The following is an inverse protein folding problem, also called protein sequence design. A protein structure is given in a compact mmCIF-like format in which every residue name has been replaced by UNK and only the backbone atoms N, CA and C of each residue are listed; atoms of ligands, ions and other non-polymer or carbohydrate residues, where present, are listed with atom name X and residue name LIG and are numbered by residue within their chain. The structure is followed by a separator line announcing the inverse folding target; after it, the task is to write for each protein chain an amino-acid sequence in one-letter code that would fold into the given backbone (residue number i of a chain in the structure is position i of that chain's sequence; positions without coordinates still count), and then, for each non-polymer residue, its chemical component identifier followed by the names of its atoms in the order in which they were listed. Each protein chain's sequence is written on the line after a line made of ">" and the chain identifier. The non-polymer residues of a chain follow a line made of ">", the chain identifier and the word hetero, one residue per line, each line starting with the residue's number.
data_IF_653235033120
#
_entry.id   IF_653235033120
#
_cell.length_a   1.000
_cell.length_b   1.000
_cell.length_c   1.000
_cell.angle_alpha   90.00
_cell.angle_beta   90.00
_cell.angle_gamma   90.00
#
_symmetry.space_group_name_H-M   'P 1'
#
loop_
_entity.id
_entity.type
_entity.pdbx_description
1 polymer ?
#
# COMPACT_ATOMS: atom_id res chain seq x y z
N UNK A 1 -11.49 -8.16 28.41
CA UNK A 1 -12.72 -6.70 28.00
C UNK A 1 -11.94 -6.70 27.03
N UNK A 2 -12.67 -7.02 25.25
CA UNK A 2 -12.15 -7.12 24.54
C UNK A 2 -11.72 -5.41 23.87
N UNK A 3 -10.96 -4.93 23.52
CA UNK A 3 -11.07 -3.52 22.83
C UNK A 3 -11.50 -3.75 21.39
N UNK A 4 -13.32 -3.64 21.79
CA UNK A 4 -14.08 -3.19 20.73
C UNK A 4 -14.41 -1.94 20.26
N UNK A 5 -13.03 -1.09 20.49
CA UNK A 5 -13.10 0.22 20.26
C UNK A 5 -12.98 0.12 18.00
N UNK A 6 -12.46 -0.64 17.59
CA UNK A 6 -12.21 -0.59 15.76
C UNK A 6 -12.61 -1.23 15.08
N UNK A 7 -14.11 -1.44 15.37
CA UNK A 7 -15.05 -2.09 14.46
C UNK A 7 -15.37 -1.03 13.59
N UNK A 8 -15.41 -1.25 12.00
CA UNK A 8 -16.00 -0.12 11.23
C UNK A 8 -16.94 -1.38 10.20
N UNK A 9 -17.90 -1.71 10.60
CA UNK A 9 -18.79 -2.83 9.58
C UNK A 9 -18.86 -2.17 7.89
N UNK A 10 -18.99 -1.09 7.41
CA UNK A 10 -18.56 -0.57 6.33
C UNK A 10 -17.58 0.73 6.37
N UNK A 11 -16.55 0.63 5.58
CA UNK A 11 -15.61 2.12 5.83
C UNK A 11 -17.00 2.97 5.19
N UNK A 12 -16.66 4.42 5.86
CA UNK A 12 -17.10 5.56 4.90
C UNK A 12 -16.23 5.70 3.73
N UNK A 13 -17.10 6.32 2.73
CA UNK A 13 -17.00 6.66 1.52
C UNK A 13 -15.60 7.79 1.64
N UNK A 14 -14.15 7.62 0.50
CA UNK A 14 -13.47 8.85 0.65
C UNK A 14 -14.13 10.20 0.38
N UNK A 15 -13.65 10.88 1.25
CA UNK A 15 -13.94 12.64 1.56
C UNK A 15 -13.10 12.98 0.22
N UNK A 16 -13.49 14.24 -0.14
CA UNK A 16 -13.06 15.13 -1.50
C UNK A 16 -11.54 15.23 -0.79
N UNK A 17 -11.49 15.62 0.32
CA UNK A 17 -9.46 16.09 0.27
C UNK A 17 -8.86 14.51 0.02
N UNK A 18 -9.56 13.40 0.78
CA UNK A 18 -8.96 12.12 0.38
C UNK A 18 -8.86 12.30 -1.26
N UNK A 19 -9.49 12.17 -1.84
CA UNK A 19 -9.59 11.91 -3.54
C UNK A 19 -8.58 12.98 -3.73
N UNK A 20 -8.53 14.30 -3.45
CA UNK A 20 -7.54 15.33 -3.84
C UNK A 20 -6.11 15.30 -3.99
N UNK A 21 -5.69 14.34 -2.30
CA UNK A 21 -4.54 14.15 -2.06
C UNK A 21 -3.92 12.52 -2.88
N UNK A 22 -4.80 12.06 -3.61
CA UNK A 22 -4.49 11.12 -4.35
C UNK A 22 -4.26 11.06 -5.60
N UNK A 23 -5.10 12.57 -6.06
CA UNK A 23 -5.18 12.77 -7.77
C UNK A 23 -3.45 13.31 -7.49
N UNK A 24 -2.94 14.26 -6.68
CA UNK A 24 -1.49 15.07 -6.29
C UNK A 24 -0.67 14.17 -6.55
N UNK A 25 -0.72 12.97 -5.94
CA UNK A 25 -0.15 12.17 -5.54
C UNK A 25 0.50 11.01 -6.65
N UNK A 26 -0.18 10.86 -7.89
CA UNK A 26 -0.27 10.29 -9.07
C UNK A 26 0.45 11.42 -10.21
N UNK A 27 0.22 12.48 -9.72
CA UNK A 27 1.41 13.94 -10.57
C UNK A 27 2.69 13.77 -9.93
N UNK A 28 2.91 13.39 -8.62
CA UNK A 28 4.31 14.06 -8.17
C UNK A 28 4.96 12.95 -7.83
N UNK A 29 4.92 11.55 -7.58
CA UNK A 29 5.27 10.70 -7.94
C UNK A 29 6.46 10.22 -8.92
N UNK A 30 5.27 10.18 -10.15
CA UNK A 30 6.09 10.09 -11.36
C UNK A 30 7.28 10.74 -11.61
N UNK A 31 7.46 12.12 -11.51
CA UNK A 31 8.07 13.76 -11.50
C UNK A 31 8.99 13.07 -10.72
N UNK A 32 9.02 13.02 -9.36
CA UNK A 32 10.13 12.81 -8.25
C UNK A 32 10.91 12.49 -9.00
N UNK A 33 10.46 10.64 -9.41
CA UNK A 33 11.27 9.50 -9.82
C UNK A 33 11.99 9.43 -11.00
N UNK A 34 11.49 10.73 -12.01
CA UNK A 34 12.03 10.76 -13.22
C UNK A 34 12.99 11.79 -12.80
N UNK A 35 12.79 12.79 -11.62
CA UNK A 35 13.95 13.83 -11.77
C UNK A 35 15.71 13.22 -11.02
N UNK A 36 14.55 12.05 -9.99
CA UNK A 36 16.55 11.01 -9.52
C UNK A 36 16.48 10.41 -10.51
N UNK A 37 16.33 10.56 -11.73
CA UNK A 37 16.80 9.65 -12.76
C UNK A 37 16.50 7.95 -12.75
N UNK A 38 15.20 7.71 -11.76
CA UNK A 38 15.19 6.21 -11.47
C UNK A 38 13.05 5.99 -12.08
N UNK A 39 12.82 6.45 -13.22
CA UNK A 39 11.38 6.26 -13.66
C UNK A 39 10.93 5.16 -13.32
N UNK A 40 11.59 3.87 -13.35
CA UNK A 40 11.11 2.83 -13.35
C UNK A 40 10.83 2.51 -12.32
N UNK A 41 11.05 2.97 -11.16
CA UNK A 41 10.76 2.96 -9.59
C UNK A 41 9.08 3.36 -9.05
N UNK A 42 8.92 4.25 -10.29
CA UNK A 42 7.25 5.33 -9.68
C UNK A 42 6.30 4.01 -10.24
N UNK A 43 5.97 2.86 -11.09
CA UNK A 43 5.14 1.90 -11.01
C UNK A 43 4.93 1.19 -9.51
N UNK A 44 6.55 0.53 -9.06
CA UNK A 44 6.60 -0.70 -8.14
C UNK A 44 5.85 0.55 -6.85
N UNK A 45 6.32 1.67 -6.56
CA UNK A 45 5.98 2.22 -5.65
C UNK A 45 4.51 2.70 -5.86
N UNK A 46 3.70 3.10 -6.67
CA UNK A 46 2.59 2.98 -6.56
C UNK A 46 1.55 1.72 -6.26
N UNK A 47 2.27 0.45 -7.23
CA UNK A 47 1.79 -0.53 -6.44
C UNK A 47 1.76 -1.30 -4.89
N UNK A 48 3.03 -0.29 -4.97
CA UNK A 48 3.53 -0.56 -2.67
C UNK A 48 2.27 0.25 -2.28
N UNK A 49 1.91 1.56 -2.58
CA UNK A 49 1.39 2.10 -1.73
C UNK A 49 -0.54 1.82 -1.98
N UNK A 50 -0.91 1.31 -2.86
CA UNK A 50 -1.91 0.65 -3.25
C UNK A 50 -2.58 -0.57 -2.36
N UNK A 51 -1.58 -1.15 -2.17
CA UNK A 51 -1.67 -2.32 -1.18
C UNK A 51 -2.34 -1.50 0.58
N UNK A 52 -2.25 -0.61 0.90
CA UNK A 52 -3.01 0.27 1.93
C UNK A 52 -4.27 0.57 1.54
N UNK A 53 -4.43 0.88 0.52
CA UNK A 53 -5.85 1.59 -0.04
C UNK A 53 -7.17 0.84 0.85
N UNK A 54 -7.44 2.32 1.25
CA UNK A 54 -8.99 1.61 2.06
C UNK A 54 -8.67 1.89 3.20
N UNK A 55 -7.10 1.90 3.98
CA UNK A 55 -6.92 1.57 5.22
C UNK A 55 -7.24 2.50 6.46
N UNK A 56 -6.80 3.81 5.84
CA UNK A 56 -6.87 5.05 6.12
C UNK A 56 -8.45 5.08 6.28
N UNK A 57 -9.56 4.80 5.92
CA UNK A 57 -10.64 4.83 6.01
C UNK A 57 -11.12 4.12 7.52
N UNK A 58 -10.25 3.54 7.72
CA UNK A 58 -10.64 2.81 8.76
C UNK A 58 -10.01 3.02 9.94
N UNK A 59 -8.79 4.10 9.87
CA UNK A 59 -7.96 4.55 11.17
C UNK A 59 -8.89 6.12 10.95
N UNK A 60 -9.15 6.78 10.74
CA UNK A 60 -10.12 7.67 10.48
C UNK A 60 -8.67 9.20 10.42
N UNK A 61 -8.38 9.22 11.34
CA UNK A 61 -7.17 10.81 11.25
C UNK A 61 -5.89 10.27 10.52
N UNK A 62 -5.76 9.13 10.45
CA UNK A 62 -3.88 8.62 10.13
C UNK A 62 -3.48 9.57 9.05
N UNK A 63 -3.96 10.28 8.47
CA UNK A 63 -3.98 11.10 6.74
C UNK A 63 -3.91 10.11 6.15
N UNK A 64 -3.82 10.63 4.50
CA UNK A 64 -3.77 10.01 3.58
C UNK A 64 -2.34 9.11 3.49
N UNK A 65 -2.26 7.73 3.44
CA UNK A 65 -0.93 7.10 3.40
C UNK A 65 0.39 7.62 2.37
N UNK A 66 -0.75 7.89 1.09
CA UNK A 66 0.32 8.70 0.00
C UNK A 66 0.68 9.96 0.33
N UNK A 67 0.36 10.71 1.37
CA UNK A 67 0.61 12.31 1.69
C UNK A 67 2.26 11.63 2.13
N UNK A 68 2.05 11.17 3.35
CA UNK A 68 3.39 10.40 4.13
C UNK A 68 3.92 10.12 3.27
N UNK A 69 4.02 9.07 2.65
CA UNK A 69 4.97 8.22 1.62
C UNK A 69 5.76 9.54 0.45
N UNK A 70 5.07 10.31 -0.02
CA UNK A 70 5.23 11.16 -1.13
C UNK A 70 6.38 12.40 -0.24
N UNK A 71 5.98 12.62 1.16
CA UNK A 71 7.01 13.56 1.60
C UNK A 71 8.19 13.07 1.77
N UNK A 72 8.00 11.77 2.53
CA UNK A 72 9.39 11.11 2.29
C UNK A 72 9.78 10.77 1.21
N UNK A 73 9.37 10.84 0.13
CA UNK A 73 10.13 10.60 -1.40
C UNK A 73 11.09 11.45 -1.44
N UNK A 74 10.47 12.90 -1.36
CA UNK A 74 10.68 14.07 -1.33
C UNK A 74 12.77 14.28 -0.78
N UNK A 75 12.48 13.70 0.20
CA UNK A 75 13.49 14.21 1.30
C UNK A 75 14.23 12.86 0.65
N UNK A 76 14.09 11.73 0.44
CA UNK A 76 14.95 10.91 -0.82
C UNK A 76 15.51 10.90 -1.65
N UNK A 77 14.79 11.54 -2.54
CA UNK A 77 15.58 12.62 -3.64
C UNK A 77 16.79 13.46 -3.34
N UNK A 78 16.46 14.13 -2.11
CA UNK A 78 17.99 15.35 -1.87
C UNK A 78 19.03 14.55 -1.35
N UNK A 79 18.74 13.61 -1.12
CA UNK A 79 19.76 12.73 -0.41
C UNK A 79 21.12 11.99 -1.81
N UNK A 80 20.64 11.24 -2.79
CA UNK A 80 21.21 10.94 -3.54
C UNK A 80 20.20 9.67 -4.81
N UNK A 81 21.25 8.69 -5.13
CA UNK A 81 20.50 7.90 -6.26
C UNK A 81 19.81 6.70 -5.39
N UNK A 82 18.00 6.52 -5.79
CA UNK A 82 17.48 5.60 -4.96
C UNK A 82 17.92 4.07 -5.26
N UNK A 83 17.84 3.06 -4.61
CA UNK A 83 17.99 1.72 -4.67
C UNK A 83 16.79 1.34 -3.94
N UNK A 84 16.71 -0.04 -4.00
CA UNK A 84 15.67 -0.90 -3.23
C UNK A 84 15.57 -0.93 -1.92
N UNK A 85 16.92 -1.01 -1.37
CA UNK A 85 17.32 -0.76 0.25
C UNK A 85 16.67 0.32 0.70
N UNK A 86 17.32 1.63 0.09
CA UNK A 86 16.84 2.96 0.45
C UNK A 86 15.61 3.45 0.23
N UNK A 87 14.67 2.13 -0.71
CA UNK A 87 13.29 2.56 -0.43
C UNK A 87 12.26 1.59 0.71
N UNK A 88 13.03 0.88 0.41
CA UNK A 88 12.33 -0.38 1.81
C UNK A 88 12.62 0.63 3.46
N UNK A 89 13.93 1.09 3.47
CA UNK A 89 14.31 2.19 4.42
C UNK A 89 13.09 3.12 4.64
N UNK A 90 12.92 4.04 3.74
CA UNK A 90 11.94 4.99 3.28
C UNK A 90 10.61 5.04 3.93
N UNK A 91 10.30 3.61 3.49
CA UNK A 91 9.10 3.27 3.47
C UNK A 91 8.75 2.32 4.53
N UNK A 92 9.80 1.64 5.57
CA UNK A 92 9.20 0.43 6.24
C UNK A 92 8.84 1.04 7.39
N UNK A 93 8.93 2.26 7.68
CA UNK A 93 8.92 2.82 9.22
C UNK A 93 7.57 4.23 8.89
N UNK A 94 6.89 3.96 7.85
CA UNK A 94 6.07 4.80 7.02
C UNK A 94 5.01 4.25 8.28
N UNK A 95 3.63 4.96 9.00
CA UNK A 95 3.38 4.51 10.14
C UNK A 95 1.96 3.49 9.57
N UNK A 96 1.63 3.15 8.13
CA UNK A 96 0.65 2.54 7.75
C UNK A 96 1.27 0.87 7.42
N UNK A 97 2.68 0.82 7.68
CA UNK A 97 3.40 -0.52 7.31
C UNK A 97 2.97 -1.02 9.12
N UNK A 98 2.77 -0.28 10.48
CA UNK A 98 2.53 -1.27 11.35
C UNK A 98 1.36 -1.15 11.47
N UNK A 99 -0.10 -0.99 10.72
CA UNK A 99 -1.02 -1.53 10.78
C UNK A 99 -1.22 -3.64 10.44
N UNK A 100 -1.97 -4.17 10.72
CA UNK A 100 -2.47 -5.75 10.10
C UNK A 100 -4.11 -5.62 10.80
N UNK A 101 -4.48 -6.49 9.78
CA UNK A 101 -6.23 -6.26 9.90
C UNK A 101 -6.57 -8.10 9.66
N UNK A 102 -7.59 -8.44 10.62
CA UNK A 102 -8.23 -9.70 10.49
C UNK A 102 -10.01 -8.97 10.15
N UNK A 103 -10.74 -10.47 9.40
CA UNK A 103 -11.75 -10.74 9.39
C UNK A 103 -12.40 -11.23 11.04
N UNK A 104 -13.32 -10.18 10.99
CA UNK A 104 -14.50 -10.91 12.60
C UNK A 104 -14.90 -12.32 12.14
N UNK A 105 -15.28 -12.32 11.25
CA UNK A 105 -16.06 -13.91 11.00
C UNK A 105 -14.87 -15.32 10.26
N UNK A 106 -14.18 -14.76 9.99
CA UNK A 106 -12.40 -15.55 10.01
C UNK A 106 -11.41 -15.19 10.77
N UNK A 107 -11.07 -15.10 11.54
CA UNK A 107 -9.81 -15.04 12.40
C UNK A 107 -8.66 -15.68 12.17
N UNK A 108 -8.58 -16.50 11.55
CA UNK A 108 -7.11 -16.84 10.49
C UNK A 108 -6.91 -16.62 9.30
N UNK A 109 -8.43 -15.40 9.23
CA UNK A 109 -7.46 -14.82 7.72
C UNK A 109 -7.42 -13.49 8.08
N UNK A 110 -5.72 -12.90 8.07
CA UNK A 110 -5.23 -11.93 7.90
C UNK A 110 -4.49 -11.66 6.74
N UNK A 111 -4.95 -9.90 6.83
CA UNK A 111 -4.67 -9.27 6.00
C UNK A 111 -3.14 -9.37 5.46
N UNK A 112 -2.47 -9.44 4.52
CA UNK A 112 -1.02 -9.87 4.08
C UNK A 112 -0.75 -8.63 2.80
N UNK A 113 0.01 -7.25 3.10
CA UNK A 113 -0.23 -6.43 1.90
C UNK A 113 0.58 -6.47 0.94
N UNK A 114 1.60 -7.96 1.04
CA UNK A 114 2.01 -8.42 -0.01
C UNK A 114 1.31 -9.25 -0.99
N UNK A 115 0.05 -9.74 -0.79
CA UNK A 115 -0.60 -10.61 -1.88
C UNK A 115 -1.46 -9.80 -1.60
N UNK A 116 -2.29 -8.86 -1.13
CA UNK A 116 -3.82 -8.24 -1.76
C UNK A 116 -3.83 -7.12 -1.18
N UNK A 117 -4.48 -6.14 -1.62
CA UNK A 117 -4.92 -4.66 -1.36
C UNK A 117 -6.01 -4.77 -0.23
N UNK A 118 -5.95 -3.96 0.98
CA UNK A 118 -6.73 -3.78 1.94
C UNK A 118 -8.40 -4.15 1.75
N UNK A 119 -8.54 -2.76 0.56
CA UNK A 119 -10.05 -3.04 0.36
C UNK A 119 -10.50 -4.00 -0.17
N UNK A 120 -9.65 -5.16 -1.39
CA UNK A 120 -9.94 -6.20 -1.37
C UNK A 120 -10.14 -7.40 -0.74
N UNK A 121 -9.09 -6.93 0.20
CA UNK A 121 -9.37 -7.91 1.54
C UNK A 121 -10.60 -7.59 2.77
N UNK A 122 -11.24 -5.89 2.74
CA UNK A 122 -12.51 -6.04 3.20
C UNK A 122 -12.99 -6.37 2.29
N UNK A 123 -13.44 -6.59 1.49
CA UNK A 123 -14.86 -6.93 0.22
C UNK A 123 -14.82 -8.21 0.01
N UNK A 124 -13.93 -8.97 0.26
CA UNK A 124 -14.09 -10.51 0.18
C UNK A 124 -13.98 -10.34 -1.26
N UNK A 125 -13.03 -10.12 -2.49
CA UNK A 125 -13.12 -9.65 -3.19
C UNK A 125 -11.91 -11.10 -4.24
N UNK A 126 -11.39 -11.75 -3.41
CA UNK A 126 -10.15 -12.49 -3.92
C UNK A 126 -10.32 -13.88 -2.91
N UNK A 127 -11.57 -14.22 -2.45
CA UNK A 127 -11.56 -15.40 -2.32
C UNK A 127 -11.29 -16.71 -3.43
N UNK A 128 -10.21 -17.59 -3.36
CA UNK A 128 -10.04 -18.81 -4.24
C UNK A 128 -11.21 -19.12 -5.56
N UNK A 129 -11.07 -18.32 -6.84
CA UNK A 129 -11.91 -18.36 -7.62
C UNK A 129 -13.38 -18.02 -7.46
N UNK A 130 -14.17 -17.93 -6.24
CA UNK A 130 -15.06 -17.44 -5.53
C UNK A 130 -15.39 -15.80 -5.49
N UNK A 131 -15.95 -14.88 -6.20
CA UNK A 131 -16.36 -13.66 -5.99
C UNK A 131 -17.85 -14.13 -4.80
N UNK A 132 -17.20 -13.82 -3.52
CA UNK A 132 -18.20 -13.31 -2.59
C UNK A 132 -19.06 -12.25 -2.76
N UNK A 133 -20.13 -11.57 -3.41
CA UNK A 133 -20.71 -10.42 -3.71
C UNK A 133 -21.20 -10.27 -2.32
N UNK A 134 -21.08 -10.67 -1.08
CA UNK A 134 -21.66 -10.73 0.13
C UNK A 134 -21.28 -9.66 0.79
N UNK A 135 -20.95 -8.60 0.43
CA UNK A 135 -20.99 -6.97 1.29
C UNK A 135 -20.01 -7.08 1.82
N UNK A 136 -19.86 -5.55 2.76
CA UNK A 136 -18.56 -5.47 3.57
C UNK A 136 -18.23 -6.13 4.76
N UNK A 137 -17.25 -6.77 5.25
CA UNK A 137 -16.78 -7.51 6.07
C UNK A 137 -16.84 -6.83 7.36
N UNK A 138 -16.73 -7.18 8.49
CA UNK A 138 -16.30 -6.82 9.89
C UNK A 138 -14.83 -7.12 10.17
N UNK A 139 -14.18 -5.96 9.55
CA UNK A 139 -12.54 -6.08 10.12
C UNK A 139 -12.14 -5.33 11.40
N UNK A 140 -11.15 -6.04 11.68
CA UNK A 140 -10.40 -5.86 13.35
C UNK A 140 -9.43 -4.99 12.27
N UNK A 141 -9.22 -3.92 12.78
CA UNK A 141 -7.14 -3.61 12.26
C UNK A 141 -6.91 -3.01 13.88
N UNK A 142 -5.43 -3.38 14.09
CA UNK A 142 -4.51 -3.15 14.79
C UNK A 142 -3.25 -2.70 14.93
N UNK A 143 -2.80 -1.82 15.81
CA UNK A 143 -0.87 -1.42 15.22
C UNK A 143 -0.36 -2.73 15.89
N UNK A 144 0.83 -2.44 15.44
CA UNK A 144 2.14 -3.44 15.50
C UNK A 144 3.08 -2.62 16.26
N UNK A 145 3.72 -3.54 17.16
CA UNK A 145 5.05 -2.60 17.78
C UNK A 145 6.20 -2.91 16.62
N UNK A 146 6.30 -3.31 15.37
CA UNK A 146 7.08 -3.18 14.21
C UNK A 146 6.44 -3.63 12.99
N UNK A 147 7.17 -3.13 12.08
CA UNK A 147 6.13 -2.74 10.72
C UNK A 147 6.19 -4.61 9.85
N UNK A 148 4.72 -4.81 9.41
CA UNK A 148 4.68 -6.02 8.63
C UNK A 148 4.16 -5.41 7.23
N UNK A 149 5.46 -5.28 6.16
CA UNK A 149 6.06 -6.43 6.56
C UNK A 149 7.65 -5.91 6.81
N UNK A 150 8.36 -6.48 7.57
CA UNK A 150 9.78 -5.88 8.06
C UNK A 150 10.56 -5.52 6.72
N UNK A 151 11.36 -4.81 7.07
CA UNK A 151 12.44 -3.75 5.90
C UNK A 151 12.97 -5.15 4.74
N UNK A 152 13.63 -6.04 5.47
CA UNK A 152 14.27 -6.90 4.37
C UNK A 152 13.46 -7.60 3.63
N UNK A 153 11.85 -8.13 4.10
CA UNK A 153 10.98 -8.70 2.94
C UNK A 153 10.44 -7.26 2.25
N UNK A 154 10.10 -6.25 2.49
CA UNK A 154 9.82 -4.97 1.66
C UNK A 154 10.50 -4.81 0.72
N UNK A 155 12.18 -4.83 1.07
CA UNK A 155 13.27 -4.85 0.10
C UNK A 155 13.25 -5.87 -1.30
N UNK A 156 12.59 -6.97 -0.40
CA UNK A 156 13.08 -8.15 -1.65
C UNK A 156 11.58 -8.00 -2.35
N UNK A 157 10.48 -7.53 -2.28
CA UNK A 157 9.23 -7.48 -2.97
C UNK A 157 9.29 -6.24 -3.54
N UNK A 158 9.85 -5.37 -3.35
CA UNK A 158 10.24 -3.83 -3.99
C UNK A 158 11.31 -4.61 -6.08
N UNK A 159 12.20 -5.16 -5.33
CA UNK A 159 13.30 -5.92 -6.34
C UNK A 159 12.61 -6.64 -7.13
N UNK A 160 11.61 -7.80 -6.70
CA UNK A 160 10.74 -8.63 -7.03
C UNK A 160 9.96 -8.04 -8.55
N UNK A 161 9.37 -6.89 -7.59
CA UNK A 161 8.17 -6.04 -8.47
C UNK A 161 8.98 -5.08 -9.77
N UNK A 162 10.11 -4.51 -9.41
CA UNK A 162 10.93 -3.95 -10.67
C UNK A 162 11.60 -4.76 -11.19
N UNK A 163 11.84 -5.61 -11.21
CA UNK A 163 12.35 -6.81 -12.38
C UNK A 163 10.81 -7.34 -12.89
N UNK A 164 9.97 -7.67 -12.40
CA UNK A 164 8.63 -7.74 -13.07
C UNK A 164 8.30 -7.01 -14.07
N UNK A 165 8.31 -5.45 -13.87
CA UNK A 165 8.23 -4.63 -14.32
C UNK A 165 8.82 -3.97 -15.44
N UNK A 166 10.03 -4.30 -15.28
CA UNK A 166 11.06 -4.24 -16.61
C UNK A 166 10.92 -5.40 -17.54
N UNK A 167 10.41 -6.34 -17.43
CA UNK A 167 10.30 -7.46 -17.95
C UNK A 167 8.73 -7.80 -19.03
N UNK A 168 8.05 -6.97 -18.39
CA UNK A 168 6.58 -6.66 -18.91
C UNK A 168 6.45 -5.41 -20.13
N UNK A 169 7.44 -4.64 -19.41
CA UNK A 169 7.64 -3.43 -20.60
C UNK A 169 8.62 -3.75 -21.81
N UNK A 170 9.36 -5.09 -21.58
CA UNK A 170 9.87 -4.97 -23.24
C UNK A 170 9.36 -6.55 -23.95
N UNK A 171 8.15 -6.96 -22.86
CA UNK A 171 7.65 -7.81 -23.74
C UNK A 171 6.26 -6.73 -24.64
N UNK A 172 6.24 -5.74 -24.06
CA UNK A 172 5.29 -5.00 -24.94
C UNK A 172 6.14 -4.32 -26.56
N UNK A 173 7.38 -3.88 -26.51
CA UNK A 173 8.08 -3.91 -27.35
C UNK A 173 7.97 -4.65 -28.42
N UNK A 174 7.78 -5.75 -28.20
CA UNK A 174 8.33 -7.39 -28.90
C UNK A 174 7.18 -7.70 -30.24
N UNK A 175 6.10 -6.47 -29.77
CA UNK A 175 4.52 -7.42 -30.62
C UNK A 175 4.28 -5.96 -31.45
N UNK A 176 5.07 -5.17 -31.89
CA UNK A 176 4.96 -3.43 -32.78
C UNK A 176 5.66 -4.04 -34.02
#
# INVERSE_FOLDING_TARGET
>A
MTDDANYIPRPPPYTATHWGMRVAFQNIVPKTFAAMGAPEWAPVLEAWWDRYDGLEVYLGSLGDHRVMGSQRLRELAEEGPVTAERLAEALVDLRHTHYTARRYEDADYTWNPLNCCFADFAQGVREQGKLSLTGAHLVYVRELDRPHPSRDILESWLMARLVRAQLDARGEEGEG
#
